data_IF_507537855155
#
_entry.id   IF_507537855155
#
_cell.length_a   1.000
_cell.length_b   1.000
_cell.length_c   1.000
_cell.angle_alpha   90.00
_cell.angle_beta   90.00
_cell.angle_gamma   90.00
#
_symmetry.space_group_name_H-M   'P 1'
#
loop_
_entity.id
_entity.type
_entity.pdbx_description
1 polymer ?
#
# COMPACT_ATOMS: atom_id res chain seq x y z
N UNK A 1 25.78 3.47 -46.78
CA UNK A 1 25.68 2.05 -45.97
C UNK A 1 25.18 2.84 -44.37
N UNK A 2 23.93 3.52 -44.27
CA UNK A 2 24.08 4.48 -42.67
C UNK A 2 22.79 4.53 -42.35
N UNK A 3 22.18 3.52 -41.49
CA UNK A 3 20.72 3.17 -41.14
C UNK A 3 20.26 2.62 -40.33
N UNK A 4 21.83 1.69 -39.31
CA UNK A 4 21.01 1.13 -38.27
C UNK A 4 21.28 2.00 -36.82
N UNK A 5 21.58 3.08 -36.59
CA UNK A 5 21.50 3.79 -35.13
C UNK A 5 20.38 4.25 -35.04
N UNK A 6 19.64 4.72 -35.67
CA UNK A 6 18.22 5.72 -35.38
C UNK A 6 17.46 4.57 -34.18
N UNK A 7 17.10 3.17 -34.83
CA UNK A 7 15.89 2.22 -34.17
C UNK A 7 16.31 1.79 -33.05
N UNK A 8 17.87 1.40 -32.90
CA UNK A 8 18.04 1.58 -31.27
C UNK A 8 18.56 2.01 -30.41
N UNK A 9 18.42 3.10 -30.42
CA UNK A 9 18.34 4.64 -29.80
C UNK A 9 16.85 4.97 -29.00
N UNK A 10 16.11 4.51 -30.48
CA UNK A 10 14.69 4.63 -29.67
C UNK A 10 13.10 3.67 -29.08
N UNK A 11 14.77 2.24 -29.46
CA UNK A 11 13.98 1.10 -29.02
C UNK A 11 14.19 1.27 -27.20
N UNK A 12 15.75 1.39 -27.16
CA UNK A 12 16.08 1.77 -25.72
C UNK A 12 15.71 3.20 -25.04
N UNK A 13 15.22 3.87 -25.70
CA UNK A 13 14.54 5.08 -25.22
C UNK A 13 13.04 5.13 -24.34
N UNK A 14 12.36 3.88 -25.80
CA UNK A 14 10.96 3.44 -25.09
C UNK A 14 10.89 2.30 -23.84
N UNK A 15 11.96 1.61 -23.89
CA UNK A 15 12.69 0.53 -22.72
C UNK A 15 12.57 1.02 -21.53
N UNK A 16 13.25 2.19 -21.33
CA UNK A 16 13.80 3.13 -20.32
C UNK A 16 12.56 4.53 -19.90
N UNK A 17 12.01 4.61 -20.70
CA UNK A 17 10.38 5.26 -20.36
C UNK A 17 9.72 4.60 -19.41
N UNK A 18 9.45 3.16 -20.23
CA UNK A 18 8.52 1.99 -19.84
C UNK A 18 8.79 1.54 -18.58
N UNK A 19 9.97 0.98 -18.32
CA UNK A 19 10.52 1.07 -16.83
C UNK A 19 10.46 2.64 -16.03
N UNK A 20 10.71 3.47 -16.14
CA UNK A 20 10.63 4.42 -15.57
C UNK A 20 9.12 5.09 -14.57
N UNK A 21 8.22 4.72 -15.98
CA UNK A 21 6.94 5.18 -15.69
C UNK A 21 6.50 3.85 -15.05
N UNK A 22 6.81 2.11 -15.12
CA UNK A 22 6.36 1.27 -14.30
C UNK A 22 7.04 1.24 -13.35
N UNK A 23 8.28 1.72 -12.66
CA UNK A 23 8.39 2.56 -11.26
C UNK A 23 8.66 3.44 -10.46
N UNK A 24 7.43 4.70 -11.87
CA UNK A 24 7.18 5.75 -10.98
C UNK A 24 5.58 4.90 -10.58
N UNK A 25 4.94 4.51 -11.04
CA UNK A 25 3.75 3.38 -10.85
C UNK A 25 3.26 2.80 -10.01
N UNK A 26 4.66 1.86 -9.82
CA UNK A 26 5.21 1.20 -8.80
C UNK A 26 5.30 2.11 -7.57
N UNK A 27 5.45 3.33 -7.57
CA UNK A 27 6.16 4.50 -6.60
C UNK A 27 4.86 4.79 -5.74
N UNK A 28 3.86 4.90 -6.30
CA UNK A 28 2.91 5.60 -5.98
C UNK A 28 1.46 4.84 -5.35
N UNK A 29 1.83 2.95 -5.45
CA UNK A 29 0.68 2.26 -5.11
C UNK A 29 0.45 1.90 -3.36
N UNK A 30 1.02 2.24 -2.57
CA UNK A 30 1.04 2.66 -1.23
C UNK A 30 1.31 3.58 -1.00
N UNK A 31 0.76 4.23 0.31
CA UNK A 31 0.61 5.83 0.51
C UNK A 31 0.15 5.68 1.99
N UNK A 32 0.62 6.10 2.62
CA UNK A 32 0.86 6.93 3.99
C UNK A 32 0.32 8.03 4.00
N UNK A 33 -0.76 8.49 4.75
CA UNK A 33 -2.01 9.94 5.01
C UNK A 33 -2.12 10.04 6.45
N UNK A 34 -3.00 10.65 6.50
CA UNK A 34 -3.70 11.12 8.14
C UNK A 34 -4.68 11.15 7.94
N UNK A 35 -5.77 9.86 8.88
CA UNK A 35 -7.12 10.08 8.59
C UNK A 35 -7.97 10.99 8.90
N UNK A 36 -9.08 11.07 9.32
CA UNK A 36 -10.30 11.93 10.05
C UNK A 36 -9.67 12.02 10.94
N UNK A 37 -9.70 10.20 11.93
CA UNK A 37 -9.53 10.03 13.12
C UNK A 37 -8.14 10.98 13.96
N UNK A 38 -7.60 11.28 13.21
CA UNK A 38 -6.14 12.35 13.11
C UNK A 38 -4.85 11.06 13.57
N UNK A 39 -5.06 9.63 12.74
CA UNK A 39 -3.85 8.59 12.90
C UNK A 39 -4.00 7.79 11.46
N UNK A 40 -2.80 7.79 11.57
CA UNK A 40 -1.73 6.85 10.13
C UNK A 40 -3.12 6.21 9.58
N UNK A 41 -3.26 6.62 8.29
CA UNK A 41 -3.74 5.51 7.11
C UNK A 41 -2.64 5.01 6.10
N UNK A 42 -2.76 3.90 5.82
CA UNK A 42 -2.05 3.45 4.80
C UNK A 42 -2.90 2.84 3.60
N UNK A 43 -2.49 3.44 1.88
CA UNK A 43 -3.79 2.76 1.05
C UNK A 43 -2.73 2.16 0.60
N UNK A 44 -3.31 0.80 -0.26
CA UNK A 44 -2.97 -0.13 -1.12
C UNK A 44 -3.64 0.24 -2.78
N UNK A 45 -3.36 1.32 -3.42
CA UNK A 45 -4.27 1.50 -4.57
C UNK A 45 -4.01 0.16 -5.77
N UNK A 46 -4.66 -0.17 -5.67
CA UNK A 46 -4.90 -1.45 -6.65
C UNK A 46 -3.29 -2.57 -6.89
N UNK A 47 -3.07 -2.66 -5.28
CA UNK A 47 -1.85 -3.29 -5.89
C UNK A 47 -2.03 -4.22 -4.56
N UNK A 48 -2.68 -5.57 -5.04
CA UNK A 48 -3.23 -6.74 -3.89
C UNK A 48 -1.32 -7.12 -3.31
N UNK A 49 -0.25 -7.62 -4.16
CA UNK A 49 1.04 -7.95 -3.72
C UNK A 49 1.65 -7.17 -2.73
N UNK A 50 1.37 -5.71 -2.77
CA UNK A 50 1.66 -5.06 -1.27
C UNK A 50 1.10 -5.29 0.34
N UNK A 51 -0.33 -5.00 -0.82
CA UNK A 51 -1.70 -5.50 0.83
C UNK A 51 -1.41 -7.17 1.34
N UNK A 52 -0.65 -8.17 0.66
CA UNK A 52 -0.66 -9.36 0.62
C UNK A 52 1.28 -9.15 1.51
N UNK A 53 2.04 -8.63 1.36
CA UNK A 53 3.03 -8.07 2.11
C UNK A 53 2.93 -7.23 3.11
N UNK A 54 1.85 -6.74 3.13
CA UNK A 54 1.49 -5.95 4.37
C UNK A 54 1.00 -7.06 5.72
N UNK A 55 -0.01 -7.82 5.04
CA UNK A 55 -0.36 -8.89 6.14
C UNK A 55 0.16 -9.88 6.57
N UNK A 56 1.18 -10.01 5.62
CA UNK A 56 2.52 -11.41 6.28
C UNK A 56 3.66 -10.40 6.96
N UNK A 57 3.87 -9.54 7.01
CA UNK A 57 4.50 -8.54 7.91
C UNK A 57 4.16 -8.56 9.04
N UNK A 58 2.88 -7.69 9.31
CA UNK A 58 1.81 -7.81 10.75
C UNK A 58 2.11 -9.18 11.03
N UNK A 59 1.52 -10.23 10.43
CA UNK A 59 1.60 -11.77 10.77
C UNK A 59 2.93 -11.75 11.43
N UNK A 60 3.99 -11.81 11.24
CA UNK A 60 5.25 -12.13 11.24
C UNK A 60 5.51 -11.16 12.96
N UNK A 61 4.74 -9.69 12.86
CA UNK A 61 5.00 -8.98 13.86
C UNK A 61 3.89 -9.46 15.25
N UNK A 62 3.37 -10.86 15.02
CA UNK A 62 2.56 -11.67 15.96
C UNK A 62 0.92 -10.59 16.24
N UNK A 63 0.81 -10.21 15.18
CA UNK A 63 -0.72 -9.28 15.10
C UNK A 63 -1.62 -10.47 14.73
N UNK A 64 -3.25 -10.92 15.11
CA UNK A 64 -3.77 -11.41 14.63
C UNK A 64 -5.28 -11.15 13.76
N UNK A 65 -5.90 -11.72 13.26
CA UNK A 65 -6.75 -11.18 12.99
C UNK A 65 -8.34 -11.19 13.56
N UNK A 66 -8.93 -10.15 14.13
CA UNK A 66 -9.88 -9.89 14.42
C UNK A 66 -10.87 -9.50 13.81
N UNK A 67 -12.68 -9.98 14.27
CA UNK A 67 -13.51 -9.19 13.89
C UNK A 67 -14.00 -10.40 12.33
N UNK A 68 -15.44 -9.86 11.77
CA UNK A 68 -16.12 -10.48 10.72
C UNK A 68 -15.56 -9.77 9.37
N UNK A 69 -15.23 -10.53 8.20
CA UNK A 69 -15.74 -9.40 7.55
C UNK A 69 -16.79 -8.96 7.07
N UNK A 70 -17.12 -7.71 6.77
CA UNK A 70 -18.54 -6.94 6.11
C UNK A 70 -18.50 -6.67 5.08
N UNK A 71 -19.32 -7.30 3.88
CA UNK A 71 -19.10 -6.40 2.40
C UNK A 71 -20.57 -5.57 1.97
N UNK A 72 -19.78 -4.53 1.60
CA UNK A 72 -21.35 -3.78 0.91
C UNK A 72 -20.93 -3.96 -0.76
N UNK A 73 -21.70 -2.82 -1.17
CA UNK A 73 -21.52 -2.93 -2.68
C UNK A 73 -20.03 -2.58 -3.32
N UNK A 74 -19.64 -1.12 -2.71
CA UNK A 74 -18.30 -0.51 -3.32
C UNK A 74 -17.33 -0.19 -2.26
N UNK A 75 -17.36 -1.16 -0.97
CA UNK A 75 -17.00 -1.23 0.11
C UNK A 75 -17.09 -2.89 0.93
N UNK A 76 -15.37 -3.20 1.57
CA UNK A 76 -15.62 -3.92 2.69
C UNK A 76 -15.09 -3.61 3.22
N UNK A 77 -15.49 -4.23 5.14
CA UNK A 77 -14.94 -4.17 6.03
C UNK A 77 -14.31 -5.19 6.50
N UNK A 78 -12.88 -5.58 6.80
CA UNK A 78 -11.84 -6.53 6.74
C UNK A 78 -11.57 -6.54 8.10
N UNK A 79 -11.30 -7.75 8.50
CA UNK A 79 -10.88 -8.50 10.28
C UNK A 79 -9.71 -7.51 10.10
N UNK A 80 -9.82 -6.49 11.59
CA UNK A 80 -8.79 -5.81 11.96
C UNK A 80 -7.61 -6.43 12.48
N UNK A 81 -6.31 -5.87 12.33
CA UNK A 81 -5.00 -6.08 12.98
C UNK A 81 -5.04 -6.42 14.55
N UNK A 82 -4.82 -7.08 15.38
CA UNK A 82 -4.79 -7.04 16.79
C UNK A 82 -4.15 -7.20 17.34
N UNK A 83 -3.03 -6.71 18.36
CA UNK A 83 -2.06 -7.30 19.09
C UNK A 83 -1.67 -6.75 20.42
N UNK A 84 -1.93 -7.00 21.45
CA UNK A 84 -2.21 -6.68 22.81
C UNK A 84 -3.21 -5.07 23.02
N UNK A 85 -2.46 -4.09 22.92
CA UNK A 85 -3.51 -2.56 23.22
C UNK A 85 -3.50 -1.68 21.85
N UNK A 86 -2.53 -2.72 20.96
CA UNK A 86 -2.72 -1.90 19.37
C UNK A 86 -3.58 -3.02 18.33
N UNK A 87 -4.53 -1.62 18.11
CA UNK A 87 -5.57 -2.23 16.88
C UNK A 87 -5.39 -1.43 15.39
N UNK A 88 -5.61 -2.02 14.56
CA UNK A 88 -5.33 -1.59 13.30
C UNK A 88 -6.58 -2.12 12.55
N UNK A 89 -7.32 -1.07 12.34
CA UNK A 89 -8.92 -1.57 11.32
C UNK A 89 -8.29 -1.66 9.43
N UNK A 90 -8.96 -2.65 8.93
CA UNK A 90 -8.54 -2.94 8.15
C UNK A 90 -10.13 -2.34 7.37
N UNK A 91 -9.53 -2.69 5.76
CA UNK A 91 -11.09 -2.78 5.07
C UNK A 91 -10.35 -2.34 3.08
N UNK A 92 -11.56 -2.42 3.03
CA UNK A 92 -11.01 -2.38 0.73
C UNK A 92 -12.55 -1.25 0.56
N UNK A 93 -12.09 -0.55 -0.56
CA UNK A 93 -12.62 0.96 -0.62
C UNK A 93 -12.51 0.95 -2.60
N UNK A 94 -13.80 1.18 -3.32
CA UNK A 94 -13.45 1.34 -4.66
C UNK A 94 -12.10 2.33 -5.07
N UNK A 95 -12.17 3.81 -3.86
CA UNK A 95 -11.47 3.95 -4.20
C UNK A 95 -9.59 4.42 -3.51
N UNK A 96 -9.52 3.94 -2.27
CA UNK A 96 -8.41 3.85 -2.11
C UNK A 96 -7.54 2.23 -2.08
N UNK A 97 -8.55 1.50 -2.55
CA UNK A 97 -7.87 -0.38 -2.89
C UNK A 97 -8.08 -0.25 -1.03
N UNK A 98 -7.50 -1.71 -0.95
CA UNK A 98 -7.18 -2.42 0.66
C UNK A 98 -6.37 -0.77 1.64
N UNK A 99 -7.07 -0.91 2.79
CA UNK A 99 -6.33 0.01 3.48
C UNK A 99 -5.87 -0.46 4.51
N UNK A 100 -5.01 0.21 5.78
CA UNK A 100 -5.08 -0.27 7.37
C UNK A 100 -5.14 1.35 8.01
N UNK A 101 -5.85 1.53 8.74
CA UNK A 101 -5.84 2.44 9.80
C UNK A 101 -5.92 2.38 11.58
N UNK A 102 -4.51 3.03 11.35
CA UNK A 102 -4.42 3.35 13.18
C UNK A 102 -5.59 3.49 14.02
N UNK A 103 -5.93 3.11 14.82
CA UNK A 103 -6.72 3.47 16.25
C UNK A 103 -6.53 4.13 16.93
N UNK A 104 -4.60 4.20 17.90
CA UNK A 104 -4.50 4.34 18.65
C UNK A 104 -2.51 4.97 18.03
N UNK A 105 -1.94 6.11 19.23
CA UNK A 105 -0.38 6.26 18.79
C UNK A 105 0.53 5.03 18.77
N UNK A 106 0.50 4.29 19.32
CA UNK A 106 1.38 3.03 18.77
C UNK A 106 0.87 2.45 17.65
N UNK A 107 -0.56 2.12 17.36
CA UNK A 107 -0.18 2.10 15.56
C UNK A 107 -0.03 2.68 14.30
N UNK A 108 -0.03 4.10 14.92
CA UNK A 108 0.91 4.70 14.11
C UNK A 108 2.14 4.82 13.83
N UNK A 109 2.72 4.57 14.85
CA UNK A 109 4.38 4.21 14.84
C UNK A 109 4.51 2.54 14.40
N UNK A 110 3.72 1.52 14.28
CA UNK A 110 3.47 0.51 13.01
C UNK A 110 3.21 0.53 11.99
N UNK A 111 2.11 1.18 11.76
CA UNK A 111 1.94 1.74 9.88
C UNK A 111 3.31 2.69 9.58
N UNK A 112 3.31 3.82 10.58
CA UNK A 112 4.92 4.21 9.96
C UNK A 112 6.41 3.44 9.65
N UNK A 113 5.99 2.15 10.50
CA UNK A 113 7.37 1.27 9.91
C UNK A 113 6.80 0.25 9.15
N UNK A 114 5.98 -0.26 8.75
CA UNK A 114 5.26 -0.89 7.81
C UNK A 114 5.12 -0.19 6.28
N UNK A 115 5.05 1.21 6.13
CA UNK A 115 5.38 2.46 5.31
C UNK A 115 6.37 2.03 4.82
N UNK A 116 7.67 2.33 5.41
CA UNK A 116 8.88 2.27 5.48
C UNK A 116 9.34 0.93 4.67
N UNK A 117 8.88 -0.28 5.18
CA UNK A 117 9.38 -1.97 4.72
C UNK A 117 8.99 -1.67 3.30
N UNK A 118 7.99 -1.29 3.00
CA UNK A 118 6.86 -0.83 1.82
C UNK A 118 7.37 -0.02 0.80
N UNK A 119 8.47 0.59 1.16
CA UNK A 119 8.82 1.94 0.41
C UNK A 119 7.62 3.12 0.26
N UNK A 120 6.53 2.90 0.48
CA UNK A 120 5.36 3.84 0.49
C UNK A 120 5.68 5.21 0.40
N UNK A 121 5.11 6.04 -0.09
CA UNK A 121 5.16 7.45 -0.28
C UNK A 121 3.78 8.27 0.72
N UNK A 122 4.65 9.58 1.31
CA UNK A 122 3.56 10.41 2.15
C UNK A 122 2.58 10.88 1.14
N UNK A 123 1.57 10.64 1.54
CA UNK A 123 0.25 11.82 0.83
C UNK A 123 0.00 12.65 1.83
N UNK A 124 -0.80 13.56 0.78
CA UNK A 124 -1.47 14.91 1.43
C UNK A 124 -2.47 14.41 2.31
#
# INVERSE_FOLDING_TARGET
MGGGQGCQAYLNCIHTVAEEHIAKSLRMSVVLSIAANGHHWLTFKDELSSWEAACQWLCEQRFQKSGDIITGLDEAILPAFVREQVSLASGHDHWSGHYLLAQCTDGDMILAALARYLGAVSGK
#
